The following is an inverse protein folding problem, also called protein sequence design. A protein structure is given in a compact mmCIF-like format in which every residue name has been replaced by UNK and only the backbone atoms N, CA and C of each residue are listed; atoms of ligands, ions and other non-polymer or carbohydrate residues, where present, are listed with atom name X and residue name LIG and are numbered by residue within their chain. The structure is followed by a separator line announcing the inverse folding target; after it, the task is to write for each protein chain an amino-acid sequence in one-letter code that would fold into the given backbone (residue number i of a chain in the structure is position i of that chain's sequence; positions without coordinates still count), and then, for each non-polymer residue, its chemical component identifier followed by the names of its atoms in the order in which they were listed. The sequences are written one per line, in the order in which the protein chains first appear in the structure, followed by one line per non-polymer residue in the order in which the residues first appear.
data_IF_155819411337
#
_entry.id   IF_155819411337
#
_cell.length_a   1.000
_cell.length_b   1.000
_cell.length_c   1.000
_cell.angle_alpha   90.00
_cell.angle_beta   90.00
_cell.angle_gamma   90.00
#
_symmetry.space_group_name_H-M   'P 1'
#
loop_
_entity.id
_entity.type
_entity.pdbx_description
1 polymer ?
#
# COMPACT_ATOMS: atom_id res chain seq x y z
N UNK A 1 14.01 6.87 -24.29
CA UNK A 1 12.93 5.88 -24.63
C UNK A 1 11.47 6.88 -24.54
N UNK A 2 10.92 7.60 -25.47
CA UNK A 2 9.88 8.56 -25.96
C UNK A 2 8.58 8.08 -25.71
N UNK A 3 8.04 8.26 -24.68
CA UNK A 3 6.14 7.67 -24.38
C UNK A 3 5.57 8.69 -24.51
N UNK A 4 5.45 9.18 -25.51
CA UNK A 4 3.59 10.20 -25.97
C UNK A 4 2.72 9.95 -24.99
N UNK A 5 2.76 11.30 -24.38
CA UNK A 5 1.35 11.41 -24.05
C UNK A 5 0.32 11.70 -25.17
N UNK A 6 -0.68 10.77 -25.24
CA UNK A 6 -2.08 11.43 -26.27
C UNK A 6 -3.30 12.66 -25.61
N UNK A 7 -3.25 13.11 -25.55
CA UNK A 7 -4.62 14.00 -25.10
C UNK A 7 -5.19 12.99 -26.15
N UNK A 8 -6.58 12.55 -25.09
CA UNK A 8 -7.91 12.02 -25.78
C UNK A 8 -8.36 13.16 -25.74
N UNK A 9 -8.22 14.60 -26.90
CA UNK A 9 -9.10 15.33 -26.98
C UNK A 9 -10.43 14.22 -27.84
N UNK A 10 -11.44 13.78 -27.89
CA UNK A 10 -12.28 13.37 -28.26
C UNK A 10 -13.73 14.51 -28.45
N UNK A 11 -13.60 15.27 -29.73
CA UNK A 11 -14.21 16.05 -31.10
C UNK A 11 -15.81 16.26 -29.78
N UNK A 12 -15.93 17.66 -30.24
CA UNK A 12 -17.18 18.40 -29.81
C UNK A 12 -17.17 20.09 -30.39
N UNK A 13 -17.19 19.51 -31.56
CA UNK A 13 -17.56 20.90 -32.82
C UNK A 13 -17.37 22.22 -32.38
N UNK A 14 -16.45 22.49 -33.05
CA UNK A 14 -16.49 23.97 -33.15
C UNK A 14 -17.07 24.34 -34.33
N UNK A 15 -18.26 24.78 -34.25
CA UNK A 15 -18.84 25.06 -35.83
C UNK A 15 -18.02 26.17 -36.50
N UNK A 16 -16.88 26.35 -37.44
CA UNK A 16 -16.74 27.70 -38.23
C UNK A 16 -18.16 28.64 -38.14
N UNK A 17 -18.05 30.06 -37.44
CA UNK A 17 -18.64 30.93 -38.16
C UNK A 17 -18.03 31.61 -39.43
N UNK A 18 -18.20 31.50 -40.64
CA UNK A 18 -17.75 32.43 -41.38
C UNK A 18 -18.37 33.54 -41.33
N UNK A 19 -17.63 34.88 -41.65
CA UNK A 19 -17.99 35.78 -41.98
C UNK A 19 -18.65 36.05 -43.38
N UNK A 20 -19.60 35.70 -43.56
CA UNK A 20 -20.24 35.85 -45.11
C UNK A 20 -21.58 36.65 -44.48
N UNK A 21 -21.58 37.60 -45.12
CA UNK A 21 -23.20 38.28 -45.19
C UNK A 21 -23.25 39.63 -44.66
N UNK A 22 -23.01 40.92 -44.70
CA UNK A 22 -23.21 41.88 -43.88
C UNK A 22 -24.38 42.59 -44.72
N UNK A 23 -25.81 42.36 -44.47
CA UNK A 23 -26.98 42.27 -44.45
C UNK A 23 -27.45 43.32 -43.29
N UNK A 24 -27.45 44.42 -43.56
CA UNK A 24 -27.93 45.22 -42.23
C UNK A 24 -30.06 44.72 -42.36
N UNK A 25 -29.74 43.65 -41.29
CA UNK A 25 -31.28 43.00 -40.74
C UNK A 25 -31.70 44.92 -39.65
N UNK A 26 -32.71 45.03 -39.61
CA UNK A 26 -33.49 45.67 -39.02
C UNK A 26 -32.42 46.37 -37.43
N UNK A 27 -31.74 47.41 -36.77
CA UNK A 27 -31.10 47.33 -35.44
C UNK A 27 -31.55 46.47 -34.34
N UNK A 28 -32.95 46.27 -34.08
CA UNK A 28 -34.00 45.58 -33.53
C UNK A 28 -33.35 44.25 -33.38
N UNK A 29 -33.33 43.69 -34.57
CA UNK A 29 -33.37 42.00 -34.98
C UNK A 29 -31.54 41.31 -34.97
N UNK A 30 -30.74 42.50 -35.33
CA UNK A 30 -29.57 42.31 -34.52
C UNK A 30 -29.16 42.69 -33.52
N UNK A 31 -29.88 43.23 -32.18
CA UNK A 31 -29.49 43.39 -30.73
C UNK A 31 -30.27 42.19 -30.05
N UNK A 32 -31.71 41.71 -31.03
CA UNK A 32 -32.14 40.60 -30.47
C UNK A 32 -31.47 39.47 -30.34
N UNK A 33 -30.63 39.37 -31.64
CA UNK A 33 -29.49 38.19 -32.08
C UNK A 33 -28.23 38.16 -30.93
N UNK A 34 -28.19 39.22 -30.80
CA UNK A 34 -26.85 39.32 -30.22
C UNK A 34 -27.13 39.10 -28.35
N UNK A 35 -28.16 39.72 -27.91
CA UNK A 35 -28.84 39.32 -26.78
C UNK A 35 -28.61 37.70 -26.54
N UNK A 36 -29.84 37.38 -27.15
CA UNK A 36 -29.45 35.59 -26.93
C UNK A 36 -28.07 34.94 -26.84
N UNK A 37 -27.16 35.39 -28.01
CA UNK A 37 -26.03 34.53 -27.57
C UNK A 37 -25.34 34.89 -26.80
N UNK A 38 -25.30 36.04 -26.41
CA UNK A 38 -24.99 36.69 -24.50
C UNK A 38 -25.76 35.69 -23.70
N UNK A 39 -26.65 35.30 -23.76
CA UNK A 39 -27.28 34.56 -22.96
C UNK A 39 -26.57 32.82 -22.79
N UNK A 40 -26.67 32.45 -24.12
CA UNK A 40 -26.12 30.91 -24.06
C UNK A 40 -24.34 31.27 -23.59
N UNK A 41 -24.12 31.71 -24.09
CA UNK A 41 -22.66 31.78 -23.58
C UNK A 41 -22.51 31.96 -21.98
N UNK A 42 -23.10 33.26 -21.52
CA UNK A 42 -23.14 33.39 -20.20
C UNK A 42 -24.02 31.94 -19.33
N UNK A 43 -24.55 30.77 -20.12
CA UNK A 43 -24.80 29.76 -19.46
C UNK A 43 -23.70 28.99 -19.67
N UNK A 44 -23.53 28.47 -20.44
CA UNK A 44 -21.74 27.72 -21.06
C UNK A 44 -21.26 28.54 -20.07
N UNK A 45 -20.75 29.37 -19.61
CA UNK A 45 -19.36 29.93 -18.82
C UNK A 45 -19.82 29.25 -17.50
N UNK A 46 -21.27 29.35 -17.29
CA UNK A 46 -21.40 28.95 -15.70
C UNK A 46 -21.79 27.53 -15.38
N UNK A 47 -21.66 26.73 -16.56
CA UNK A 47 -21.37 25.27 -16.47
C UNK A 47 -20.22 24.89 -16.52
N UNK A 48 -19.09 25.32 -17.06
CA UNK A 48 -17.72 25.28 -17.10
C UNK A 48 -17.10 25.76 -15.88
N UNK A 49 -17.96 26.72 -15.69
CA UNK A 49 -17.50 26.71 -13.68
C UNK A 49 -17.72 25.66 -12.94
N UNK A 50 -19.00 25.13 -12.84
CA UNK A 50 -19.02 24.11 -12.37
C UNK A 50 -18.57 22.98 -11.87
N UNK A 51 -18.18 22.73 -13.76
CA UNK A 51 -17.12 21.96 -13.90
C UNK A 51 -15.75 21.77 -13.43
N UNK A 52 -15.16 22.80 -13.81
CA UNK A 52 -13.98 22.96 -13.19
C UNK A 52 -13.90 22.86 -11.85
N UNK A 53 -15.04 23.71 -10.56
CA UNK A 53 -14.91 22.88 -9.68
C UNK A 53 -15.21 21.37 -8.92
N UNK A 54 -15.97 20.93 -9.79
CA UNK A 54 -15.85 19.54 -9.69
C UNK A 54 -14.15 18.68 -9.88
N UNK A 55 -13.94 19.32 -11.28
CA UNK A 55 -12.66 18.72 -11.53
C UNK A 55 -11.80 18.91 -10.37
N UNK A 56 -11.22 20.32 -10.10
CA UNK A 56 -10.51 20.61 -8.38
C UNK A 56 -10.83 19.52 -7.49
N UNK A 57 -11.94 19.68 -6.97
CA UNK A 57 -12.26 18.69 -5.99
C UNK A 57 -11.53 16.74 -6.53
N UNK A 58 -11.82 16.69 -7.48
CA UNK A 58 -11.49 15.07 -7.91
C UNK A 58 -10.04 15.01 -7.68
N UNK A 59 -9.63 16.22 -8.37
CA UNK A 59 -8.42 16.28 -8.60
C UNK A 59 -7.27 16.17 -7.34
N UNK A 60 -8.01 17.11 -5.92
CA UNK A 60 -7.22 17.01 -4.65
C UNK A 60 -7.91 15.59 -3.65
N UNK A 61 -8.78 15.26 -4.08
CA UNK A 61 -9.28 13.37 -3.70
C UNK A 61 -8.24 12.55 -4.11
N UNK A 62 -8.02 12.48 -5.81
CA UNK A 62 -6.90 11.65 -6.21
C UNK A 62 -5.99 11.68 -5.16
N UNK A 63 -5.35 13.20 -5.20
CA UNK A 63 -3.64 13.76 -4.82
C UNK A 63 -3.36 12.54 -3.52
N UNK A 64 -4.88 13.26 -2.56
CA UNK A 64 -4.67 12.45 -1.23
C UNK A 64 -4.96 10.55 -0.66
N UNK A 65 -5.56 10.35 -1.93
CA UNK A 65 -5.77 8.73 -2.29
C UNK A 65 -4.16 7.95 -2.75
N UNK A 66 -3.18 8.72 -3.68
CA UNK A 66 -2.22 8.46 -4.21
C UNK A 66 -1.01 8.78 -2.24
N UNK A 67 -1.54 9.77 -1.65
CA UNK A 67 -0.52 9.56 -0.24
C UNK A 67 -0.96 8.55 0.66
N UNK A 68 -2.08 8.30 0.38
CA UNK A 68 -2.54 7.09 1.71
C UNK A 68 -2.19 5.87 0.70
N UNK A 69 -1.94 5.45 -0.35
CA UNK A 69 -1.16 4.09 -1.16
C UNK A 69 0.46 4.43 -0.80
N UNK A 70 1.12 5.19 -0.88
CA UNK A 70 2.19 5.65 -0.55
C UNK A 70 2.38 5.00 0.76
N UNK A 71 1.90 5.63 1.71
CA UNK A 71 2.12 5.54 3.80
C UNK A 71 1.90 3.64 4.11
N UNK A 72 0.87 3.19 2.98
CA UNK A 72 0.24 1.67 3.49
C UNK A 72 1.83 1.09 2.58
N UNK A 73 1.87 1.11 1.69
CA UNK A 73 2.99 0.63 0.56
C UNK A 73 4.11 0.62 1.82
N UNK A 74 4.53 1.51 2.41
CA UNK A 74 5.85 1.65 2.95
C UNK A 74 5.60 0.89 4.75
N UNK A 75 4.18 0.52 5.33
CA UNK A 75 3.88 -0.08 6.27
C UNK A 75 3.92 -1.61 5.89
N UNK A 76 3.43 -1.57 4.64
CA UNK A 76 3.53 -3.46 4.38
C UNK A 76 5.01 -3.51 4.10
N UNK A 77 6.11 -2.67 3.59
CA UNK A 77 7.42 -2.38 3.32
C UNK A 77 8.14 -2.83 4.82
N UNK A 78 7.68 -2.04 5.69
CA UNK A 78 8.16 -2.31 7.39
C UNK A 78 7.72 -3.32 7.98
N UNK A 79 6.41 -3.84 7.78
CA UNK A 79 6.31 -5.64 7.73
C UNK A 79 6.96 -6.66 7.12
N UNK A 80 7.05 -6.46 6.05
CA UNK A 80 7.95 -7.74 5.24
C UNK A 80 9.30 -7.65 5.65
N UNK A 81 10.04 -6.85 6.35
CA UNK A 81 11.58 -6.58 6.95
C UNK A 81 11.30 -7.21 8.27
N UNK A 82 10.27 -6.78 9.06
CA UNK A 82 10.23 -6.78 10.70
C UNK A 82 9.90 -9.07 10.13
N UNK A 83 9.24 -9.56 9.34
CA UNK A 83 8.87 -10.73 9.48
C UNK A 83 10.57 -11.76 8.63
N UNK A 84 11.22 -10.91 7.83
CA UNK A 84 12.71 -11.26 7.60
C UNK A 84 13.39 -11.61 8.72
N UNK A 85 13.56 -10.53 9.62
CA UNK A 85 13.97 -10.42 10.86
C UNK A 85 14.29 -11.30 11.86
N UNK A 86 12.48 -11.44 11.84
CA UNK A 86 12.24 -12.83 12.70
C UNK A 86 12.15 -14.18 12.02
N UNK A 87 12.18 -14.30 11.07
CA UNK A 87 12.69 -15.45 9.89
C UNK A 87 14.30 -16.06 10.52
N UNK A 88 14.90 -14.71 10.38
CA UNK A 88 16.24 -15.02 10.80
C UNK A 88 16.46 -15.66 11.94
N UNK A 89 16.25 -14.77 13.06
CA UNK A 89 16.02 -15.00 14.59
C UNK A 89 15.97 -16.30 14.71
N UNK A 90 14.34 -16.88 14.27
CA UNK A 90 14.38 -18.58 14.23
C UNK A 90 15.15 -19.65 13.51
N UNK A 91 15.80 -19.09 12.44
CA UNK A 91 16.59 -20.53 12.36
C UNK A 91 17.73 -20.00 13.38
N UNK A 92 18.32 -18.88 14.13
CA UNK A 92 19.38 -18.73 14.82
C UNK A 92 18.88 -20.17 15.36
N UNK A 93 17.69 -19.45 16.71
CA UNK A 93 17.21 -20.43 17.78
C UNK A 93 17.32 -22.18 17.46
N UNK A 94 16.95 -22.51 16.07
CA UNK A 94 16.50 -23.75 15.72
C UNK A 94 18.06 -24.22 15.64
N UNK A 95 18.83 -23.35 15.21
CA UNK A 95 20.35 -23.86 15.28
C UNK A 95 20.93 -23.90 16.76
N UNK A 96 20.51 -22.94 17.30
CA UNK A 96 21.39 -23.30 19.29
C UNK A 96 20.38 -23.63 19.69
N UNK A 97 19.06 -24.01 19.55
CA UNK A 97 18.52 -25.31 20.16
C UNK A 97 19.01 -26.83 20.03
N UNK A 98 19.32 -26.87 18.39
CA UNK A 98 19.89 -28.45 17.84
C UNK A 98 21.38 -28.66 18.77
N UNK A 99 21.86 -27.72 18.83
CA UNK A 99 23.62 -27.89 19.25
C UNK A 99 23.24 -27.88 20.97
N UNK A 100 22.49 -27.31 21.40
CA UNK A 100 22.14 -28.04 22.68
C UNK A 100 21.53 -29.15 23.57
N UNK A 101 20.74 -29.87 22.11
CA UNK A 101 20.03 -30.84 22.26
C UNK A 101 21.52 -31.55 22.04
N UNK A 102 22.17 -31.48 20.98
CA UNK A 102 23.79 -32.31 20.99
C UNK A 102 24.73 -32.15 21.89
N UNK A 103 24.37 -31.72 22.57
CA UNK A 103 25.80 -31.38 24.31
C UNK A 103 25.04 -31.97 25.25
N UNK A 104 23.77 -31.67 25.35
CA UNK A 104 22.80 -32.86 26.23
C UNK A 104 22.61 -34.25 26.19
N UNK A 105 22.93 -34.61 24.79
CA UNK A 105 23.06 -36.07 24.13
C UNK A 105 24.34 -36.59 24.71
N UNK A 106 25.47 -35.92 23.81
CA UNK A 106 26.90 -36.31 24.21
C UNK A 106 27.18 -36.23 26.07
N UNK A 107 26.61 -35.71 27.09
CA UNK A 107 26.47 -35.83 28.35
C UNK A 107 25.93 -36.93 28.56
N UNK A 108 24.84 -37.45 28.40
CA UNK A 108 24.41 -38.90 28.11
C UNK A 108 24.62 -40.12 27.86
N UNK A 109 25.43 -39.86 27.06
CA UNK A 109 26.71 -40.68 26.22
C UNK A 109 27.75 -40.63 26.70
N UNK A 110 28.09 -39.91 27.63
CA UNK A 110 29.50 -40.14 28.11
C UNK A 110 29.41 -40.60 29.44
N UNK A 111 29.56 -41.96 29.30
CA UNK A 111 29.24 -42.79 30.69
C UNK A 111 30.60 -42.93 31.56
N UNK A 112 31.84 -41.69 31.44
CA UNK A 112 33.31 -42.11 31.92
C UNK A 112 33.19 -40.66 33.25
N UNK A 113 32.20 -39.98 33.76
CA UNK A 113 33.12 -39.09 34.69
C UNK A 113 32.41 -38.58 36.02
N UNK A 114 32.71 -39.24 37.07
CA UNK A 114 32.35 -38.55 38.07
C UNK A 114 31.01 -39.25 39.00
N UNK A 115 30.94 -38.83 40.37
CA UNK A 115 30.00 -39.21 41.71
C UNK A 115 28.72 -39.18 40.45
N UNK A 116 27.34 -40.16 40.70
CA UNK A 116 26.30 -39.82 40.07
C UNK A 116 25.68 -38.33 40.34
N UNK A 117 26.44 -38.23 41.14
CA UNK A 117 25.26 -36.40 41.57
C UNK A 117 25.91 -35.15 40.91
N UNK A 118 26.61 -35.12 40.67
CA UNK A 118 27.70 -34.09 39.85
C UNK A 118 27.25 -34.14 38.45
N UNK A 119 26.90 -35.17 37.64
CA UNK A 119 26.47 -35.56 36.59
C UNK A 119 24.87 -35.01 36.20
N UNK A 120 24.31 -35.79 37.67
CA UNK A 120 22.80 -35.24 37.61
C UNK A 120 22.76 -33.88 37.81
N UNK A 121 23.38 -33.32 38.31
CA UNK A 121 22.83 -31.71 38.59
C UNK A 121 23.84 -30.91 37.08
N UNK A 122 24.66 -32.01 36.50
CA UNK A 122 25.11 -30.82 35.02
C UNK A 122 24.04 -31.21 34.02
N UNK A 123 23.06 -32.67 34.15
CA UNK A 123 22.13 -32.72 33.01
C UNK A 123 20.88 -31.97 33.10
N UNK A 124 20.91 -31.50 34.39
CA UNK A 124 19.53 -30.80 34.85
C UNK A 124 19.96 -29.31 34.61
N UNK A 125 21.08 -28.35 34.72
CA UNK A 125 21.17 -27.31 34.62
C UNK A 125 21.12 -27.04 32.72
N UNK A 126 21.60 -28.59 32.40
CA UNK A 126 21.53 -28.32 30.75
C UNK A 126 19.39 -28.45 30.16
N UNK A 127 19.24 -29.45 30.78
CA UNK A 127 17.55 -29.77 30.54
C UNK A 127 17.06 -28.37 30.09
N UNK A 128 17.34 -27.37 31.43
CA UNK A 128 16.35 -26.50 31.50
C UNK A 128 17.06 -25.21 30.79
N UNK A 129 17.98 -25.59 30.40
CA UNK A 129 18.72 -24.74 29.54
C UNK A 129 17.94 -24.98 28.09
N UNK A 130 18.10 -26.07 27.74
CA UNK A 130 17.20 -26.80 26.23
C UNK A 130 15.62 -25.89 26.28
N UNK A 131 15.02 -26.46 27.50
CA UNK A 131 13.68 -25.65 28.24
C UNK A 131 13.47 -24.60 27.82
N UNK A 132 14.43 -23.47 28.54
CA UNK A 132 14.17 -22.54 28.16
C UNK A 132 14.33 -21.85 26.92
N UNK A 133 15.18 -22.41 25.79
CA UNK A 133 15.62 -21.36 24.68
C UNK A 133 14.40 -22.32 23.67
N UNK A 134 13.83 -23.76 24.44
CA UNK A 134 12.53 -23.88 23.37
C UNK A 134 11.63 -22.74 23.44
N UNK A 135 11.33 -22.10 25.00
CA UNK A 135 10.41 -21.00 25.32
C UNK A 135 10.57 -20.14 24.49
N UNK A 136 11.97 -19.41 24.56
CA UNK A 136 12.02 -18.56 23.80
C UNK A 136 12.18 -19.03 21.56
N UNK A 137 11.95 -19.38 21.11
CA UNK A 137 12.11 -19.90 19.97
C UNK A 137 10.57 -19.75 19.86
N UNK A 138 9.55 -20.86 20.43
CA UNK A 138 8.04 -20.76 20.40
C UNK A 138 7.65 -18.92 20.88
N UNK A 139 8.20 -18.54 21.23
CA UNK A 139 7.79 -16.82 21.61
C UNK A 139 7.83 -16.15 20.30
N UNK A 140 9.38 -16.22 19.44
CA UNK A 140 9.59 -16.01 18.06
C UNK A 140 9.08 -16.32 17.03
N UNK A 141 8.51 -17.94 16.88
CA UNK A 141 7.62 -18.17 15.89
C UNK A 141 5.95 -17.78 16.43
N UNK A 142 5.74 -17.40 17.47
CA UNK A 142 4.33 -16.92 18.02
C UNK A 142 4.49 -15.75 16.96
N UNK A 143 5.28 -14.55 17.69
CA UNK A 143 5.82 -13.58 17.03
C UNK A 143 5.77 -13.09 15.28
N UNK A 144 6.02 -14.28 14.65
CA UNK A 144 5.95 -14.18 13.51
C UNK A 144 4.89 -14.79 12.70
N UNK A 145 3.89 -15.29 13.32
CA UNK A 145 2.75 -15.74 13.06
C UNK A 145 1.97 -14.18 13.12
N UNK A 146 1.80 -13.81 14.38
CA UNK A 146 1.02 -12.12 14.34
C UNK A 146 1.57 -11.12 13.68
N UNK A 147 2.69 -11.61 13.11
CA UNK A 147 3.01 -9.78 12.31
C UNK A 147 2.56 -10.73 10.72
N UNK A 148 2.54 -12.11 10.25
CA UNK A 148 1.87 -12.62 9.13
C UNK A 148 0.69 -12.59 9.21
N UNK A 149 -0.02 -12.35 10.56
CA UNK A 149 -1.73 -11.87 9.71
C UNK A 149 -1.95 -10.31 9.97
N UNK A 150 -1.03 -9.72 10.91
CA UNK A 150 -1.03 -8.18 10.44
C UNK A 150 -0.31 -7.45 8.77
N UNK A 151 0.70 -8.24 8.30
CA UNK A 151 0.33 -8.22 6.92
C UNK A 151 -0.50 -8.52 6.07
N UNK A 152 -1.13 -9.58 6.40
CA UNK A 152 -2.01 -9.58 5.41
C UNK A 152 -3.26 -8.51 5.52
N UNK A 153 -3.65 -8.14 6.83
CA UNK A 153 -4.50 -7.07 6.61
C UNK A 153 -3.80 -6.07 5.89
N UNK A 154 -2.69 -5.37 6.04
CA UNK A 154 -2.16 -4.20 5.32
C UNK A 154 -1.99 -4.34 4.16
N UNK A 155 -1.84 -5.44 3.26
CA UNK A 155 -2.12 -5.83 1.74
C UNK A 155 -3.58 -5.82 1.84
N UNK A 156 -4.33 -6.32 2.09
CA UNK A 156 -5.95 -6.17 2.06
C UNK A 156 -6.25 -4.50 2.02
N UNK A 157 -5.51 -4.04 2.92
CA UNK A 157 -6.56 -2.10 2.82
C UNK A 157 -5.25 -1.81 2.12
N UNK A 158 -4.24 -2.35 1.41
CA UNK A 158 -3.23 -1.79 -0.05
C UNK A 158 -4.22 -1.92 -1.12
N UNK A 159 -4.66 -3.03 -1.08
CA UNK A 159 -5.42 -3.56 -2.52
C UNK A 159 -6.81 -2.89 -2.40
N UNK A 160 -7.65 -2.49 -1.27
CA UNK A 160 -8.58 -1.64 -1.35
C UNK A 160 -8.58 0.09 -1.57
N UNK A 161 -7.14 0.34 -1.28
CA UNK A 161 -7.08 1.80 -1.96
C UNK A 161 -6.43 1.52 -3.58
N UNK A 162 -6.25 0.97 -4.01
CA UNK A 162 -5.63 0.47 -5.35
C UNK A 162 -6.89 0.40 -6.51
N UNK A 163 -7.57 -0.38 -5.35
CA UNK A 163 -9.13 -0.31 -6.04
C UNK A 163 -9.77 1.05 -6.21
N UNK A 164 -9.86 1.44 -4.91
CA UNK A 164 -10.47 3.10 -5.06
C UNK A 164 -9.65 4.10 -5.83
N UNK A 165 -8.63 3.95 -6.43
CA UNK A 165 -7.72 4.42 -7.26
C UNK A 165 -8.08 4.31 -8.67
N UNK A 166 -8.46 3.08 -8.96
CA UNK A 166 -8.79 2.77 -9.98
C UNK A 166 -9.81 2.70 -10.61
N UNK A 167 -11.15 2.86 -9.45
CA UNK A 167 -12.15 3.84 -9.84
C UNK A 167 -12.49 5.38 -10.12
N UNK A 168 -11.67 5.90 -9.42
CA UNK A 168 -11.12 7.52 -10.03
C UNK A 168 -11.14 7.55 -11.12
N UNK A 169 -10.26 6.64 -11.83
CA UNK A 169 -9.56 6.64 -13.78
C UNK A 169 -10.88 6.69 -14.17
N UNK A 170 -11.49 5.61 -13.83
CA UNK A 170 -13.00 5.45 -15.33
C UNK A 170 -13.78 6.28 -14.69
#
# INVERSE_FOLDING_TARGET
MNTKLQPMIRTGLLPALLFAGLTVAPAAGAADNLERKVDVLTGEVRELRQEIGRLARDYYAYGELLTRIQMQRDVVGDRVRNLKTLTESIKAGQTELANLRRQLADILADGSVATSDERRDRIQAEEATVAKEEKSLQQLISAAAQEEILLGNEQADLDRLVSSLNRFRR
#
